data_IF_198893353625
#
_entry.id   IF_198893353625
#
_cell.length_a   1.000
_cell.length_b   1.000
_cell.length_c   1.000
_cell.angle_alpha   90.00
_cell.angle_beta   90.00
_cell.angle_gamma   90.00
#
_symmetry.space_group_name_H-M   'P 1'
#
loop_
_entity.id
_entity.type
_entity.pdbx_description
1 polymer ?
#
# COMPACT_ATOMS: atom_id res chain seq x y z
N UNK A 1 -19.66 4.09 -14.59
CA UNK A 1 -19.16 4.01 -13.05
C UNK A 1 -17.95 4.24 -12.88
N UNK A 2 -17.92 4.72 -11.50
CA UNK A 2 -16.18 5.51 -11.11
C UNK A 2 -15.22 4.29 -11.34
N UNK A 3 -14.24 5.14 -11.79
CA UNK A 3 -12.91 4.58 -11.84
C UNK A 3 -12.29 4.06 -10.88
N UNK A 4 -11.69 2.05 -10.79
CA UNK A 4 -11.18 2.45 -9.15
C UNK A 4 -9.76 2.41 -9.42
N UNK A 5 -9.35 3.15 -8.27
CA UNK A 5 -8.30 3.84 -7.95
C UNK A 5 -7.20 2.48 -7.72
N UNK A 6 -6.30 1.75 -8.48
CA UNK A 6 -5.87 0.73 -8.26
C UNK A 6 -4.43 1.07 -6.77
N UNK A 7 -4.29 2.58 -6.34
CA UNK A 7 -3.59 2.57 -5.14
C UNK A 7 -4.49 2.31 -3.65
N UNK A 8 -6.21 2.44 -3.68
CA UNK A 8 -7.27 2.23 -3.28
C UNK A 8 -7.04 0.49 -2.86
N UNK A 9 -7.11 -0.48 -3.85
CA UNK A 9 -7.37 -1.72 -4.00
C UNK A 9 -5.65 -2.62 -3.09
N UNK A 10 -4.54 -1.67 -3.27
CA UNK A 10 -3.52 -2.09 -2.41
C UNK A 10 -3.74 -1.19 -1.11
N UNK A 11 -3.71 -0.50 -1.34
CA UNK A 11 -4.37 0.06 0.37
C UNK A 11 -5.09 -0.75 1.39
N UNK A 12 -6.38 -1.59 0.31
CA UNK A 12 -7.37 -1.98 1.01
C UNK A 12 -6.47 -3.44 1.46
N UNK A 13 -5.92 -3.83 0.22
CA UNK A 13 -5.32 -5.25 0.12
C UNK A 13 -4.22 -5.37 1.88
N UNK A 14 -3.62 -4.61 2.14
CA UNK A 14 -2.50 -4.57 3.09
C UNK A 14 -3.10 -3.79 4.48
N UNK A 15 -4.74 -2.80 4.18
CA UNK A 15 -4.80 -3.10 5.25
C UNK A 15 -6.32 -4.38 5.70
N UNK A 16 -5.87 -5.41 4.91
CA UNK A 16 -7.40 -6.28 5.58
C UNK A 16 -6.27 -7.63 5.92
N UNK A 17 -4.88 -7.03 5.32
CA UNK A 17 -3.96 -8.04 6.37
C UNK A 17 -3.91 -8.30 7.70
N UNK A 18 -3.95 -9.32 8.82
CA UNK A 18 -4.15 -9.14 10.07
C UNK A 18 -2.60 -9.41 10.63
N UNK A 19 -1.91 -9.79 9.92
CA UNK A 19 -0.51 -9.50 10.57
C UNK A 19 0.24 -8.05 10.56
N UNK A 20 0.00 -7.51 9.53
CA UNK A 20 -0.06 -6.02 9.47
C UNK A 20 -0.53 -5.32 10.23
N UNK A 21 -2.34 -5.94 9.91
CA UNK A 21 -2.94 -4.96 11.57
C UNK A 21 -2.22 -5.08 12.76
N UNK A 22 -1.97 -5.91 12.97
CA UNK A 22 -1.36 -6.24 14.18
C UNK A 22 -0.59 -5.28 14.61
N UNK A 23 0.44 -4.54 13.54
CA UNK A 23 1.72 -4.26 13.68
C UNK A 23 1.42 -2.32 13.20
N UNK A 24 0.63 -2.04 11.98
CA UNK A 24 0.26 -0.43 12.14
C UNK A 24 -1.16 -0.13 12.49
N UNK A 25 -1.89 -1.03 13.10
CA UNK A 25 -3.68 -0.97 13.27
C UNK A 25 -3.95 -0.53 12.04
N UNK A 26 -5.00 0.54 11.74
CA UNK A 26 -5.22 1.09 10.92
C UNK A 26 -4.87 2.34 10.10
N UNK A 27 -3.66 2.46 10.63
CA UNK A 27 -2.19 3.41 9.98
C UNK A 27 -1.79 2.94 8.52
N UNK A 28 -2.44 3.09 7.90
CA UNK A 28 -2.55 2.29 5.82
C UNK A 28 -3.33 3.32 5.34
N UNK A 29 -2.13 4.59 4.72
CA UNK A 29 -2.93 5.29 3.45
C UNK A 29 -1.97 5.82 2.08
N UNK A 30 -2.75 6.38 1.69
CA UNK A 30 -1.88 7.10 -0.13
C UNK A 30 -1.11 8.11 0.47
N UNK A 31 -0.93 8.94 1.57
CA UNK A 31 -0.31 9.39 1.89
C UNK A 31 -0.26 10.05 3.96
N UNK A 32 0.95 10.37 3.86
CA UNK A 32 1.08 10.68 5.58
C UNK A 32 0.34 11.18 6.96
N UNK A 33 -0.77 10.80 7.32
CA UNK A 33 -1.43 11.61 8.45
C UNK A 33 -0.87 12.12 9.47
N UNK A 34 0.61 12.17 9.09
CA UNK A 34 1.46 12.98 10.46
C UNK A 34 0.71 14.25 10.67
N UNK A 35 0.50 14.59 11.83
CA UNK A 35 -0.31 16.32 11.74
C UNK A 35 0.30 16.81 13.08
N UNK A 36 -0.06 18.38 13.61
CA UNK A 36 0.74 18.69 14.91
C UNK A 36 -0.97 18.58 16.12
N UNK A 37 -0.28 18.24 17.23
CA UNK A 37 -1.39 17.88 18.20
C UNK A 37 -3.29 18.97 17.69
N UNK A 38 -3.81 18.20 17.56
CA UNK A 38 -5.21 18.69 17.52
C UNK A 38 -6.16 18.37 16.36
N UNK A 39 -5.58 17.59 15.21
CA UNK A 39 -6.15 17.02 14.25
C UNK A 39 -7.09 15.92 14.39
N UNK A 40 -8.41 15.38 14.29
CA UNK A 40 -9.32 14.09 14.68
C UNK A 40 -8.62 13.07 14.53
N UNK A 41 -7.84 12.93 13.58
CA UNK A 41 -6.92 11.82 12.92
C UNK A 41 -5.88 11.38 12.76
N UNK A 42 -4.89 12.43 13.57
CA UNK A 42 -3.34 13.26 13.61
C UNK A 42 -2.77 11.42 13.88
N UNK A 43 -1.81 10.82 13.32
CA UNK A 43 -0.84 9.90 13.46
C UNK A 43 0.13 10.99 14.27
N UNK A 44 0.74 10.24 15.74
CA UNK A 44 1.92 10.35 16.05
C UNK A 44 2.99 10.49 15.41
N UNK A 45 3.81 10.89 15.64
CA UNK A 45 5.58 11.28 14.69
C UNK A 45 6.21 9.07 15.08
N UNK A 46 6.37 9.07 16.36
CA UNK A 46 6.72 7.59 16.86
C UNK A 46 5.36 6.39 16.23
N UNK A 47 4.49 6.54 15.69
CA UNK A 47 3.66 5.65 15.15
C UNK A 47 3.78 5.02 13.97
N UNK A 48 4.31 3.46 14.10
CA UNK A 48 4.07 2.85 12.83
C UNK A 48 3.14 2.88 11.97
N UNK A 49 3.54 3.50 10.51
CA UNK A 49 2.40 3.61 9.71
C UNK A 49 2.94 2.91 8.71
N UNK A 50 2.15 2.73 7.23
CA UNK A 50 2.24 2.36 5.83
C UNK A 50 2.16 3.47 5.03
N UNK A 51 2.80 4.28 4.02
CA UNK A 51 2.01 5.07 3.21
C UNK A 51 2.41 4.26 1.92
N UNK A 52 1.46 4.09 0.93
CA UNK A 52 1.45 3.17 0.04
C UNK A 52 0.95 4.78 -1.23
N UNK A 53 2.12 4.64 -2.36
CA UNK A 53 2.10 5.93 -3.38
C UNK A 53 2.25 5.23 -4.52
N UNK A 54 1.33 5.66 -5.70
CA UNK A 54 1.99 5.76 -6.92
C UNK A 54 3.57 6.20 -7.34
N UNK A 55 4.28 5.42 -7.97
CA UNK A 55 5.36 5.65 -8.40
C UNK A 55 5.51 6.53 -9.83
N UNK A 56 5.48 7.41 -9.95
CA UNK A 56 5.07 7.93 -11.54
C UNK A 56 6.06 7.97 -12.53
N UNK A 57 5.24 7.28 -13.72
CA UNK A 57 5.81 7.06 -14.74
C UNK A 57 5.26 5.99 -15.46
N UNK A 58 4.28 5.38 -14.89
CA UNK A 58 3.63 4.51 -15.78
C UNK A 58 2.08 5.06 -16.80
N UNK A 59 2.05 4.47 -17.60
CA UNK A 59 0.72 4.95 -18.20
C UNK A 59 0.03 3.96 -18.30
N UNK A 60 -1.30 4.58 -17.56
CA UNK A 60 -2.79 3.55 -17.71
C UNK A 60 -2.98 3.10 -19.10
N UNK A 61 -3.29 1.74 -19.25
CA UNK A 61 -4.01 1.23 -20.57
C UNK A 61 -5.31 1.74 -20.36
N UNK A 62 -5.90 2.88 -20.74
CA UNK A 62 -7.58 3.39 -20.55
C UNK A 62 -8.22 2.25 -21.88
N UNK A 63 -8.23 1.57 -22.47
CA UNK A 63 -8.49 0.76 -23.25
C UNK A 63 -8.85 -1.23 -22.80
N UNK A 64 -8.57 -0.60 -21.78
CA UNK A 64 -8.57 -2.58 -20.93
C UNK A 64 -9.30 -2.59 -19.82
N UNK A 65 -8.89 -1.22 -19.34
CA UNK A 65 -9.67 -1.62 -17.29
C UNK A 65 -7.95 -1.97 -16.94
N UNK A 66 -7.30 -1.82 -17.18
CA UNK A 66 -6.00 -3.13 -16.68
C UNK A 66 -4.90 -2.12 -16.27
N UNK A 67 -4.82 -1.86 -14.92
CA UNK A 67 -3.68 -0.77 -14.75
C UNK A 67 -2.67 -1.40 -14.44
N UNK A 68 -1.40 -1.39 -15.14
CA UNK A 68 -0.23 -1.72 -14.77
C UNK A 68 0.73 -0.55 -14.11
N UNK A 69 1.51 -0.74 -13.09
CA UNK A 69 2.06 0.46 -12.55
C UNK A 69 3.22 -0.12 -11.53
N UNK A 70 3.90 0.46 -10.44
CA UNK A 70 4.33 0.83 -9.60
C UNK A 70 4.38 1.30 -8.95
N UNK A 71 4.20 0.63 -7.58
CA UNK A 71 3.74 1.55 -5.74
C UNK A 71 4.94 1.78 -5.25
N UNK A 72 5.35 2.81 -4.54
CA UNK A 72 6.31 3.35 -3.63
C UNK A 72 5.55 2.49 -1.87
N UNK A 73 6.22 1.85 -1.56
CA UNK A 73 5.52 1.94 0.21
C UNK A 73 6.64 2.54 0.80
N UNK A 74 5.97 3.35 1.49
CA UNK A 74 6.87 3.46 2.73
C UNK A 74 6.53 2.84 4.03
N UNK A 75 6.93 2.47 4.86
CA UNK A 75 7.04 1.65 6.27
C UNK A 75 7.65 2.50 7.32
N UNK A 76 6.92 3.45 7.73
CA UNK A 76 7.07 4.15 9.06
C UNK A 76 7.42 3.52 10.24
N UNK A 77 7.99 4.26 11.96
CA UNK A 77 7.83 3.13 12.76
C UNK A 77 8.84 4.00 14.03
N UNK A 78 8.74 4.12 15.10
CA UNK A 78 9.27 4.65 16.38
C UNK A 78 11.04 4.45 16.21
N UNK A 79 11.33 3.18 15.36
CA UNK A 79 12.74 3.31 15.47
C UNK A 79 13.18 2.38 14.24
N UNK A 80 14.30 2.35 13.31
CA UNK A 80 14.69 1.65 12.06
C UNK A 80 14.03 0.26 11.95
N UNK A 81 14.45 -0.23 12.97
CA UNK A 81 13.55 -1.89 13.61
C UNK A 81 12.32 -1.99 13.23
N UNK A 82 11.50 -1.00 13.83
CA UNK A 82 10.40 -1.08 14.02
C UNK A 82 9.86 -1.46 12.42
N UNK A 83 10.57 0.24 11.82
CA UNK A 83 10.34 0.11 10.45
C UNK A 83 10.01 -1.11 9.16
N UNK A 84 11.37 -1.69 9.77
CA UNK A 84 11.96 -2.53 9.00
C UNK A 84 11.03 -4.04 9.22
N UNK A 85 10.65 -4.05 10.52
CA UNK A 85 9.44 -5.22 10.82
C UNK A 85 8.10 -4.98 9.90
N UNK A 86 8.01 -3.49 10.22
CA UNK A 86 6.38 -3.43 8.97
C UNK A 86 6.83 -3.87 7.41
N UNK A 87 8.12 -3.56 6.89
CA UNK A 87 8.11 -3.90 5.93
C UNK A 87 8.70 -5.57 5.60
N UNK A 88 8.80 -6.47 6.59
CA UNK A 88 9.01 -7.70 6.41
C UNK A 88 7.74 -7.99 6.52
N UNK A 89 6.76 -7.58 7.16
CA UNK A 89 5.36 -7.97 7.43
C UNK A 89 4.79 -7.47 5.87
N UNK A 90 5.20 -6.40 4.90
CA UNK A 90 4.73 -6.68 3.95
C UNK A 90 5.54 -7.61 2.49
N UNK A 91 6.41 -8.08 3.42
CA UNK A 91 7.15 -9.09 1.84
C UNK A 91 6.42 -10.14 2.51
N UNK A 92 5.75 -10.82 3.54
CA UNK A 92 5.02 -11.96 3.57
C UNK A 92 3.95 -11.49 2.91
N UNK A 93 3.27 -10.78 3.07
CA UNK A 93 1.91 -10.56 2.67
C UNK A 93 2.14 -10.58 1.31
N UNK A 94 2.95 -9.65 0.23
CA UNK A 94 2.95 -10.25 -1.23
C UNK A 94 3.60 -11.43 -1.53
N UNK A 95 4.41 -12.24 -0.85
CA UNK A 95 4.62 -13.77 -0.57
C UNK A 95 3.56 -14.57 -0.80
N UNK A 96 2.50 -14.34 0.47
CA UNK A 96 1.57 -14.82 0.33
C UNK A 96 0.05 -14.66 -0.20
N UNK A 97 0.81 -13.86 -1.45
CA UNK A 97 -0.42 -13.64 -2.67
C UNK A 97 -0.23 -14.65 -3.81
N UNK A 98 -1.20 -16.07 -3.30
CA UNK A 98 -1.48 -16.79 -4.59
C UNK A 98 -2.73 -16.27 -5.08
N UNK A 99 -1.79 -16.62 -6.25
CA UNK A 99 -2.86 -16.09 -7.80
C UNK A 99 -3.63 -14.51 -7.76
N UNK A 100 -4.75 -14.46 -7.67
CA UNK A 100 -5.51 -13.44 -7.75
C UNK A 100 -6.57 -13.01 -6.86
N UNK A 101 -6.27 -12.04 -6.37
CA UNK A 101 -7.20 -11.52 -5.22
C UNK A 101 -8.18 -10.53 -5.27
N UNK A 102 -9.20 -10.19 -4.56
CA UNK A 102 -9.96 -9.42 -4.71
C UNK A 102 -9.97 -8.43 -3.70
N UNK A 103 -10.03 -6.81 -3.94
CA UNK A 103 -9.93 -6.16 -3.25
C UNK A 103 -11.78 -4.65 -2.93
N UNK A 104 -11.83 -5.12 -1.89
CA UNK A 104 -13.17 -3.99 -1.65
C UNK A 104 -13.48 -2.43 -1.25
N UNK A 105 -13.17 -2.02 -2.45
CA UNK A 105 -12.74 -0.36 -2.52
C UNK A 105 -13.86 0.58 -2.10
N UNK A 106 -13.52 1.31 -2.21
CA UNK A 106 -15.48 2.80 -1.74
C UNK A 106 -15.80 2.84 -3.08
N UNK A 107 -15.29 2.92 -4.10
CA UNK A 107 -15.78 2.58 -5.69
C UNK A 107 -16.33 1.14 -6.47
N UNK A 108 -15.87 -0.10 -5.68
CA UNK A 108 -16.15 -1.04 -6.07
C UNK A 108 -15.11 -2.08 -6.16
N UNK A 109 -15.18 -3.41 -6.40
CA UNK A 109 -14.39 -4.36 -6.44
C UNK A 109 -13.39 -4.57 -6.99
N UNK A 110 -12.29 -4.24 -6.99
CA UNK A 110 -10.66 -4.58 -7.81
C UNK A 110 -10.09 -5.97 -8.19
N UNK A 111 -10.01 -6.52 -9.20
CA UNK A 111 -9.30 -7.80 -9.41
C UNK A 111 -7.56 -7.41 -9.27
N UNK A 112 -6.72 -7.56 -8.27
CA UNK A 112 -5.45 -7.40 -7.68
C UNK A 112 -5.07 -8.60 -8.41
N UNK A 113 -4.47 -8.87 -10.32
CA UNK A 113 -3.82 -10.04 -10.58
C UNK A 113 -2.16 -10.30 -9.99
N UNK A 114 -1.58 -9.27 -9.61
CA UNK A 114 -0.39 -9.42 -9.27
C UNK A 114 0.35 -8.05 -8.11
N UNK A 115 1.03 -8.69 -7.05
CA UNK A 115 1.57 -7.25 -6.71
C UNK A 115 2.91 -7.93 -6.68
N UNK A 116 4.16 -7.26 -6.77
CA UNK A 116 5.37 -8.30 -6.79
C UNK A 116 6.55 -7.12 -6.70
N UNK A 117 7.81 -7.60 -5.53
CA UNK A 117 8.66 -6.32 -5.08
C UNK A 117 9.47 -6.11 -6.42
N UNK A 118 10.05 -5.26 -6.93
CA UNK A 118 10.68 -4.71 -7.96
C UNK A 118 12.21 -4.16 -7.73
N UNK A 119 12.47 -3.56 -6.42
CA UNK A 119 13.81 -3.31 -6.17
C UNK A 119 14.17 -3.48 -4.80
N UNK A 120 15.27 -3.92 -4.46
CA UNK A 120 15.58 -3.83 -2.90
C UNK A 120 15.23 -2.49 -2.03
N UNK A 121 14.69 -2.78 -0.96
CA UNK A 121 14.61 -1.88 0.13
C UNK A 121 15.81 -0.95 0.19
N UNK A 122 15.40 0.48 0.38
CA UNK A 122 16.46 0.74 1.34
C UNK A 122 15.47 1.96 2.19
N UNK A 123 16.61 2.07 3.67
CA UNK A 123 16.25 2.91 4.56
C UNK A 123 16.82 4.85 4.26
N UNK A 124 15.84 5.17 4.91
CA UNK A 124 15.93 6.64 4.67
C UNK A 124 15.17 7.47 5.79
N UNK A 125 15.47 8.69 6.15
CA UNK A 125 14.87 9.69 7.06
C UNK A 125 13.50 10.35 6.08
N UNK A 126 12.72 10.26 6.04
CA UNK A 126 11.52 11.31 5.26
C UNK A 126 12.12 12.68 6.03
N UNK A 127 12.08 13.31 4.61
CA UNK A 127 12.79 14.86 4.88
C UNK A 127 11.47 16.07 5.62
N UNK A 128 10.57 16.29 5.24
CA UNK A 128 9.36 16.42 5.81
C UNK A 128 9.16 16.41 7.74
N UNK A 129 9.06 14.98 7.98
CA UNK A 129 9.00 14.48 9.25
C UNK A 129 10.33 14.04 10.39
N UNK A 130 11.47 14.51 9.58
CA UNK A 130 12.92 13.61 10.11
C UNK A 130 12.42 12.56 10.93
N UNK A 131 11.61 11.52 10.63
CA UNK A 131 11.26 10.17 10.79
C UNK A 131 11.81 8.82 10.25
N UNK A 132 12.99 8.23 10.42
CA UNK A 132 13.42 7.01 9.75
C UNK A 132 12.02 6.26 8.95
N UNK A 133 12.30 5.75 7.87
CA UNK A 133 11.27 4.88 7.16
C UNK A 133 12.74 3.62 6.81
N UNK A 134 11.47 2.89 5.98
CA UNK A 134 11.88 1.74 4.85
C UNK A 134 11.44 1.98 3.23
N UNK A 135 11.88 2.37 2.49
CA UNK A 135 11.35 2.42 1.69
C UNK A 135 11.20 0.93 0.37
N UNK A 136 10.48 0.66 -0.19
CA UNK A 136 10.30 -0.57 -1.10
C UNK A 136 9.77 -0.27 -2.43
N UNK A 137 9.81 -0.66 -3.45
CA UNK A 137 8.83 -0.81 -4.63
C UNK A 137 8.24 -1.81 -4.86
N UNK A 138 7.05 -2.06 -5.73
CA UNK A 138 6.27 -3.13 -6.28
C UNK A 138 5.35 -3.38 -7.00
N UNK A 139 5.51 -3.84 -8.29
CA UNK A 139 4.81 -3.56 -9.20
C UNK A 139 3.66 -4.21 -9.60
N UNK A 140 2.38 -3.82 -9.45
CA UNK A 140 1.26 -4.41 -9.91
C UNK A 140 0.43 -4.28 -10.86
N UNK A 141 -0.29 -5.35 -11.10
CA UNK A 141 -1.11 -5.64 -12.80
C UNK A 141 -3.21 -5.50 -11.09
N UNK A 142 -3.73 -4.73 -11.78
CA UNK A 142 -5.17 -4.51 -11.18
C UNK A 142 -5.88 -4.50 -12.48
N UNK A 143 -6.88 -4.80 -12.37
CA UNK A 143 -8.67 -4.95 -12.88
C UNK A 143 -9.11 -4.23 -12.32
N UNK A 144 -10.13 -3.33 -13.02
CA UNK A 144 -11.27 -2.65 -12.44
C UNK A 144 -11.92 -3.22 -12.50
N UNK A 145 -12.31 -4.20 -12.71
CA UNK A 145 -13.81 -5.38 -12.59
C UNK A 145 -13.01 -6.75 -11.88
N UNK A 146 -13.28 -6.90 -10.91
CA UNK A 146 -13.54 -8.13 -10.18
C UNK A 146 -15.31 -8.85 -11.31
N UNK A 147 -15.04 -8.99 -12.45
CA UNK A 147 -15.83 -9.94 -13.21
C UNK A 147 -16.27 -11.10 -11.85
N UNK A 148 -17.45 -10.97 -11.59
CA UNK A 148 -18.22 -13.01 -10.95
C UNK A 148 -18.46 -13.37 -12.56
N UNK A 149 -17.59 -13.81 -13.03
CA UNK A 149 -17.31 -15.06 -13.69
C UNK A 149 -16.70 -16.34 -12.55
N UNK A 150 -17.51 -17.32 -12.91
CA UNK A 150 -17.79 -19.16 -12.41
C UNK A 150 -18.02 -18.89 -11.09
N UNK A 151 -19.57 -18.82 -10.90
CA UNK A 151 -20.64 -19.55 -10.67
C UNK A 151 -21.29 -20.71 -12.07
#
# INVERSE_FOLDING_TARGET
MPMIDPIAAILKLISDNTNVQAIVGDRVAGKHKFAQAGSVNAWKADQSCIVAKDDPGTTPDIDIGDHVGRVELRCYGATPAAARKIYNSLIELIRDLEGRTTANTSNGTALIYSLVMDASPFTTVDPDLSIDMVVGYARYRIHEYALEEYQ
#
